data_IF_006460809058
#
_entry.id   IF_006460809058
#
_cell.length_a   1.000
_cell.length_b   1.000
_cell.length_c   1.000
_cell.angle_alpha   90.00
_cell.angle_beta   90.00
_cell.angle_gamma   90.00
#
_symmetry.space_group_name_H-M   'P 1'
#
loop_
_entity.id
_entity.type
_entity.pdbx_description
1 polymer ?
#
# COMPACT_ATOMS: atom_id res chain seq x y z
N UNK A 1 5.25 12.17 19.90
CA UNK A 1 4.08 11.17 19.42
C UNK A 1 3.86 10.57 20.68
N UNK A 2 2.56 10.70 21.00
CA UNK A 2 1.40 10.16 21.55
C UNK A 2 0.65 8.66 21.21
N UNK A 3 1.28 7.54 21.26
CA UNK A 3 0.55 6.44 20.71
C UNK A 3 -0.46 6.08 21.62
N UNK A 4 -1.88 5.38 21.30
CA UNK A 4 -2.68 5.06 22.06
C UNK A 4 -2.45 3.63 22.21
N UNK A 5 -2.57 2.47 20.70
CA UNK A 5 -2.16 1.41 20.54
C UNK A 5 -0.65 1.11 19.88
N UNK A 6 -0.22 0.67 20.59
CA UNK A 6 1.09 -0.11 20.14
C UNK A 6 0.95 -1.84 20.32
N UNK A 7 1.15 -1.98 19.17
CA UNK A 7 1.35 -3.70 19.05
C UNK A 7 2.81 -3.99 18.15
N UNK A 8 3.53 -4.99 19.07
CA UNK A 8 4.56 -5.16 19.04
C UNK A 8 4.67 -7.00 18.72
N UNK A 9 4.94 -7.64 17.62
CA UNK A 9 4.80 -9.15 17.46
C UNK A 9 6.18 -9.53 17.00
N UNK A 10 6.61 -9.74 18.15
CA UNK A 10 8.58 -10.03 17.68
C UNK A 10 8.88 -11.07 18.53
N UNK A 11 10.41 -11.39 18.18
CA UNK A 11 10.99 -11.99 19.04
C UNK A 11 12.15 -11.17 19.59
N UNK A 12 11.98 -9.79 19.89
CA UNK A 12 13.14 -8.53 20.21
C UNK A 12 12.83 -9.23 21.25
N UNK A 13 14.00 -8.58 22.24
CA UNK A 13 14.53 -8.70 23.78
C UNK A 13 13.72 -7.33 24.52
N UNK A 14 13.58 -8.18 26.20
CA UNK A 14 12.91 -7.41 26.54
C UNK A 14 13.11 -6.03 27.18
N UNK A 15 14.84 -5.62 26.79
CA UNK A 15 14.88 -4.58 27.08
C UNK A 15 14.92 -3.40 25.80
N UNK A 16 15.15 -4.14 24.82
CA UNK A 16 14.94 -3.12 23.37
C UNK A 16 13.16 -2.69 23.35
N UNK A 17 12.41 -3.75 23.98
CA UNK A 17 10.91 -3.02 24.03
C UNK A 17 10.72 -2.34 25.33
N UNK A 18 11.06 -1.75 26.40
CA UNK A 18 11.14 -1.49 27.60
C UNK A 18 11.36 0.00 27.10
N UNK A 19 12.75 -0.34 25.63
CA UNK A 19 13.19 1.37 25.61
C UNK A 19 11.98 2.07 24.58
N UNK A 20 11.20 1.21 23.68
CA UNK A 20 10.18 1.81 22.27
C UNK A 20 8.94 2.02 23.34
N UNK A 21 8.68 1.62 24.35
CA UNK A 21 7.51 1.92 25.52
C UNK A 21 7.79 3.17 26.36
N UNK A 22 9.30 3.22 26.89
CA UNK A 22 9.33 4.73 27.80
C UNK A 22 9.33 5.87 26.56
N UNK A 23 9.98 5.39 25.43
CA UNK A 23 9.93 6.61 24.17
C UNK A 23 8.98 6.98 23.75
N UNK A 24 7.81 5.93 23.54
CA UNK A 24 6.65 6.41 23.26
C UNK A 24 5.31 7.07 23.98
N UNK A 25 5.97 7.24 25.22
CA UNK A 25 5.09 7.57 26.11
C UNK A 25 3.40 7.17 26.12
N UNK A 26 3.65 5.04 26.44
CA UNK A 26 2.57 4.89 26.16
C UNK A 26 1.70 4.49 27.79
N UNK A 27 0.33 4.57 27.91
CA UNK A 27 -0.69 3.52 28.51
C UNK A 27 -0.38 2.23 28.21
N UNK A 28 0.03 1.16 28.79
CA UNK A 28 0.07 0.03 28.10
C UNK A 28 -1.92 -0.27 28.55
N UNK A 29 -2.20 -0.86 27.57
CA UNK A 29 -3.94 -1.64 26.81
C UNK A 29 -3.51 -3.03 26.71
N UNK A 30 -3.93 -3.73 26.56
CA UNK A 30 -4.26 -4.93 26.10
C UNK A 30 -5.16 -5.09 24.97
N UNK A 31 -5.08 -6.06 24.06
CA UNK A 31 -5.70 -5.79 23.00
C UNK A 31 -7.14 -5.57 23.54
N UNK A 32 -7.45 -3.96 22.82
CA UNK A 32 -8.97 -3.76 22.49
C UNK A 32 -8.82 -3.55 20.93
N UNK A 33 -10.07 -4.83 20.82
CA UNK A 33 -9.93 -5.12 19.42
C UNK A 33 -10.82 -3.49 18.77
N UNK A 34 -10.34 -2.96 17.89
CA UNK A 34 -11.37 -1.20 17.10
C UNK A 34 -9.97 -0.63 16.54
N UNK A 35 -9.91 -0.39 15.42
CA UNK A 35 -10.21 0.01 14.42
C UNK A 35 -8.85 -0.24 13.01
N UNK A 36 -9.33 0.06 12.18
CA UNK A 36 -8.50 0.08 10.70
C UNK A 36 -8.02 -1.23 10.56
N UNK A 37 -8.71 -1.65 8.89
CA UNK A 37 -7.90 -2.54 7.99
C UNK A 37 -7.54 -4.33 8.90
N UNK A 38 -7.96 -4.72 10.30
CA UNK A 38 -7.71 -5.87 10.65
C UNK A 38 -8.56 -6.97 9.41
N UNK A 39 -9.77 -6.71 9.10
CA UNK A 39 -10.43 -7.35 7.92
C UNK A 39 -9.65 -7.75 7.14
N UNK A 40 -9.18 -7.14 6.63
CA UNK A 40 -8.40 -7.29 5.18
C UNK A 40 -7.13 -8.10 5.22
N UNK A 41 -6.62 -8.43 6.13
CA UNK A 41 -5.10 -8.76 6.51
C UNK A 41 -5.33 -10.62 6.76
N UNK A 42 -6.34 -11.01 7.22
CA UNK A 42 -6.71 -12.45 6.97
C UNK A 42 -7.94 -13.09 6.47
N UNK A 43 -8.94 -12.25 6.53
CA UNK A 43 -10.31 -12.83 6.39
C UNK A 43 -11.19 -12.53 5.33
N UNK A 44 -11.18 -11.33 4.40
CA UNK A 44 -11.97 -10.75 3.46
C UNK A 44 -11.58 -10.76 1.81
N UNK A 45 -10.53 -11.68 1.81
CA UNK A 45 -9.98 -11.92 0.48
C UNK A 45 -11.07 -13.01 -0.45
N UNK A 46 -11.70 -13.91 0.55
CA UNK A 46 -12.89 -14.51 0.08
C UNK A 46 -13.94 -14.58 -0.01
N UNK A 47 -14.86 -12.94 -0.44
CA UNK A 47 -15.97 -13.10 -0.20
C UNK A 47 -16.22 -12.24 -1.89
N UNK A 48 -15.62 -11.98 -2.96
CA UNK A 48 -16.09 -11.56 -4.29
C UNK A 48 -16.05 -12.36 -5.42
N UNK A 49 -16.05 -14.30 -5.35
CA UNK A 49 -15.55 -15.04 -6.69
C UNK A 49 -16.80 -15.12 -6.50
N UNK A 50 -17.75 -14.56 -7.56
CA UNK A 50 -18.69 -14.99 -8.92
C UNK A 50 -19.19 -13.96 -9.62
N UNK A 51 -19.31 -14.18 -10.57
CA UNK A 51 -19.65 -13.42 -11.98
C UNK A 51 -19.28 -11.85 -12.46
N UNK A 52 -18.82 -11.93 -14.07
CA UNK A 52 -18.65 -12.04 -15.17
C UNK A 52 -17.64 -12.35 -15.64
N UNK A 53 -17.34 -13.00 -17.18
CA UNK A 53 -16.35 -13.30 -18.18
C UNK A 53 -16.99 -11.89 -18.77
N UNK A 54 -15.91 -10.81 -18.40
CA UNK A 54 -16.21 -9.94 -19.07
C UNK A 54 -15.60 -9.24 -20.65
N UNK A 55 -14.42 -10.03 -20.66
CA UNK A 55 -13.64 -9.41 -21.16
C UNK A 55 -13.34 -9.97 -22.60
N UNK A 56 -13.66 -11.06 -23.05
CA UNK A 56 -13.47 -11.61 -24.42
C UNK A 56 -14.55 -10.81 -25.18
N UNK A 57 -15.47 -9.89 -25.05
CA UNK A 57 -16.44 -9.25 -25.91
C UNK A 57 -16.99 -8.03 -25.92
N UNK A 58 -16.26 -7.10 -24.69
CA UNK A 58 -17.09 -5.65 -24.17
C UNK A 58 -16.39 -4.93 -25.04
N UNK A 59 -17.49 -4.68 -26.33
CA UNK A 59 -18.28 -3.22 -26.48
C UNK A 59 -19.29 -3.09 -25.41
N UNK A 60 -19.55 -2.36 -24.42
CA UNK A 60 -20.86 -1.43 -23.84
C UNK A 60 -20.89 -2.12 -22.98
N UNK A 61 -20.14 -2.65 -21.38
CA UNK A 61 -21.34 -2.56 -20.40
C UNK A 61 -20.74 -1.86 -19.44
N UNK A 62 -21.66 -1.31 -18.67
CA UNK A 62 -20.89 -0.10 -17.46
C UNK A 62 -20.68 -1.21 -16.57
N UNK A 63 -19.59 -1.07 -15.89
CA UNK A 63 -19.22 -1.77 -14.67
C UNK A 63 -20.25 -1.02 -13.25
N UNK A 64 -20.49 -2.30 -12.28
CA UNK A 64 -21.45 -2.01 -11.02
C UNK A 64 -20.41 -1.18 -10.21
N UNK A 65 -21.07 -0.74 -9.35
CA UNK A 65 -20.32 0.29 -7.93
C UNK A 65 -19.25 -0.34 -7.24
N UNK A 66 -19.00 -1.55 -7.46
CA UNK A 66 -17.90 -2.58 -6.62
C UNK A 66 -18.36 -3.77 -7.71
N UNK A 67 -16.53 -4.09 -8.22
CA UNK A 67 -16.53 -4.67 -9.31
C UNK A 67 -15.34 -5.53 -9.10
N UNK A 68 -15.32 -6.93 -9.09
CA UNK A 68 -14.02 -8.14 -8.99
C UNK A 68 -14.08 -8.25 -10.31
N UNK A 69 -12.74 -8.15 -10.89
CA UNK A 69 -12.12 -8.97 -12.21
C UNK A 69 -11.23 -10.01 -11.94
N UNK A 70 -11.50 -10.99 -12.03
CA UNK A 70 -10.99 -12.46 -11.29
C UNK A 70 -10.78 -13.57 -12.60
N UNK A 71 -9.93 -14.12 -13.30
CA UNK A 71 -9.62 -15.19 -13.87
C UNK A 71 -9.65 -14.54 -15.17
N UNK A 72 -9.12 -13.68 -15.95
CA UNK A 72 -9.34 -13.01 -17.20
C UNK A 72 -8.17 -13.30 -17.80
N UNK A 73 -7.62 -14.51 -18.10
CA UNK A 73 -5.98 -14.88 -18.65
C UNK A 73 -5.98 -14.69 -19.93
N UNK A 74 -6.87 -13.70 -20.45
CA UNK A 74 -6.71 -13.16 -21.90
C UNK A 74 -6.20 -11.94 -21.74
N UNK A 75 -6.40 -11.03 -20.99
CA UNK A 75 -6.00 -9.86 -20.50
C UNK A 75 -4.15 -9.95 -20.34
N UNK A 76 -3.76 -9.25 -21.69
CA UNK A 76 -2.67 -9.33 -21.30
C UNK A 76 -2.02 -7.29 -20.87
N UNK A 77 -2.77 -6.37 -21.19
CA UNK A 77 -2.72 -5.28 -20.97
C UNK A 77 -4.15 -4.76 -20.38
N UNK A 78 -4.48 -3.82 -19.76
CA UNK A 78 -5.46 -2.93 -19.29
C UNK A 78 -5.30 -1.44 -19.64
N UNK A 79 -6.11 -0.84 -20.80
CA UNK A 79 -5.50 0.51 -21.48
C UNK A 79 -6.86 1.12 -22.19
N UNK A 80 -6.41 2.29 -22.36
CA UNK A 80 -7.74 2.50 -23.22
C UNK A 80 -8.37 2.10 -23.96
N UNK A 81 -8.12 0.91 -24.82
CA UNK A 81 -8.62 -0.41 -26.08
C UNK A 81 -9.74 -1.30 -24.99
N UNK A 82 -9.40 -1.34 -24.05
CA UNK A 82 -10.12 -2.04 -22.78
C UNK A 82 -11.27 -1.40 -22.32
N UNK A 83 -11.06 0.10 -21.46
CA UNK A 83 -12.07 0.87 -21.60
C UNK A 83 -13.19 1.91 -22.80
N UNK A 84 -12.64 1.89 -23.72
CA UNK A 84 -13.01 2.44 -24.45
C UNK A 84 -13.13 4.21 -24.48
N UNK A 85 -12.55 5.01 -25.72
CA UNK A 85 -12.77 6.44 -25.52
C UNK A 85 -13.75 7.02 -25.24
N UNK A 86 -15.02 6.78 -24.91
CA UNK A 86 -15.72 7.08 -24.14
C UNK A 86 -16.04 6.71 -22.44
N UNK A 87 -15.36 5.73 -22.13
CA UNK A 87 -15.77 4.77 -20.75
C UNK A 87 -15.90 5.42 -19.69
N UNK A 88 -16.48 6.30 -19.34
CA UNK A 88 -16.37 6.90 -17.79
C UNK A 88 -17.02 5.75 -17.07
N UNK A 89 -16.31 5.13 -16.34
CA UNK A 89 -17.03 4.38 -15.40
C UNK A 89 -17.38 5.22 -14.34
N UNK A 90 -18.67 6.15 -14.68
CA UNK A 90 -18.93 7.49 -13.08
C UNK A 90 -19.89 6.84 -12.14
N UNK A 91 -20.11 5.75 -11.96
CA UNK A 91 -20.35 5.09 -10.54
C UNK A 91 -19.34 3.59 -9.63
N UNK A 92 -18.35 3.51 -10.51
CA UNK A 92 -17.78 2.34 -9.88
C UNK A 92 -16.80 3.03 -9.03
N UNK A 93 -16.88 2.41 -7.39
CA UNK A 93 -16.33 3.04 -6.50
C UNK A 93 -15.52 2.13 -5.91
N UNK A 94 -15.41 0.89 -5.88
CA UNK A 94 -14.01 0.02 -6.04
C UNK A 94 -14.25 -1.35 -6.88
N UNK A 95 -12.87 -1.23 -7.11
CA UNK A 95 -12.33 -2.31 -8.60
C UNK A 95 -11.28 -2.99 -7.82
N UNK A 96 -11.48 -4.20 -8.09
CA UNK A 96 -10.30 -5.13 -7.45
C UNK A 96 -10.14 -6.02 -8.67
N UNK A 97 -8.72 -6.64 -8.75
CA UNK A 97 -7.89 -7.71 -9.49
C UNK A 97 -7.54 -8.52 -9.01
N UNK A 98 -8.15 -9.85 -9.27
CA UNK A 98 -7.06 -11.17 -8.55
C UNK A 98 -7.18 -12.36 -9.75
N UNK A 99 -6.22 -13.14 -9.63
CA UNK A 99 -6.16 -13.93 -10.60
C UNK A 99 -5.99 -13.62 -11.92
N UNK A 100 -5.41 -12.72 -12.31
CA UNK A 100 -4.87 -12.28 -13.66
C UNK A 100 -3.78 -12.68 -14.23
N UNK A 101 -3.62 -13.62 -14.22
CA UNK A 101 -2.12 -14.86 -14.57
C UNK A 101 -1.32 -14.13 -15.70
N UNK A 102 -1.97 -13.93 -16.81
CA UNK A 102 -1.29 -13.02 -18.21
C UNK A 102 -1.27 -11.52 -17.89
N UNK A 103 -1.86 -10.97 -17.01
CA UNK A 103 -2.19 -9.40 -17.41
C UNK A 103 -0.51 -8.72 -16.66
N UNK A 104 -0.13 -8.17 -17.88
CA UNK A 104 1.61 -7.33 -17.35
C UNK A 104 1.76 -6.13 -17.40
N UNK A 105 0.55 -5.07 -18.15
CA UNK A 105 0.89 -3.84 -17.85
C UNK A 105 -0.55 -3.42 -17.71
N UNK A 106 -0.58 -2.39 -16.67
CA UNK A 106 -1.71 -1.19 -17.06
C UNK A 106 -1.23 0.18 -17.38
N UNK A 107 -1.74 0.51 -18.30
CA UNK A 107 -1.18 1.85 -19.07
C UNK A 107 -2.38 2.60 -19.90
N UNK A 108 -2.14 4.06 -19.54
CA UNK A 108 -3.10 4.74 -20.11
C UNK A 108 -1.92 5.69 -20.62
N UNK A 109 -1.47 5.70 -21.96
CA UNK A 109 -0.78 6.46 -23.05
C UNK A 109 -0.82 7.75 -22.64
N UNK A 110 0.25 8.48 -22.65
CA UNK A 110 0.70 9.64 -22.72
C UNK A 110 0.19 10.46 -24.57
N UNK A 111 -0.08 12.12 -24.54
CA UNK A 111 -0.36 12.63 -25.78
C UNK A 111 -1.47 12.78 -25.86
N UNK A 112 -2.45 14.20 -25.40
CA UNK A 112 -3.53 14.51 -26.12
C UNK A 112 -4.75 14.04 -25.47
N UNK A 113 -5.01 13.36 -24.56
CA UNK A 113 -6.74 13.30 -24.09
C UNK A 113 -6.53 14.21 -22.84
N UNK A 114 -7.16 15.51 -23.38
CA UNK A 114 -7.70 16.42 -22.69
C UNK A 114 -8.98 15.66 -21.51
N UNK A 115 -9.57 14.83 -21.93
CA UNK A 115 -10.70 14.30 -21.57
C UNK A 115 -10.30 12.91 -20.73
N UNK A 116 -10.82 13.01 -19.43
CA UNK A 116 -11.82 12.15 -18.70
C UNK A 116 -10.88 11.48 -17.58
N UNK A 117 -11.26 11.91 -16.44
CA UNK A 117 -11.54 10.93 -15.24
C UNK A 117 -12.03 9.29 -15.49
N UNK A 118 -11.29 8.63 -16.10
CA UNK A 118 -12.12 7.02 -16.69
C UNK A 118 -12.55 6.73 -15.13
N UNK A 119 -12.23 7.05 -13.86
CA UNK A 119 -12.47 6.35 -12.80
C UNK A 119 -13.26 7.49 -12.01
N UNK A 120 -13.69 8.27 -12.25
CA UNK A 120 -13.95 9.85 -11.48
C UNK A 120 -14.57 9.40 -10.22
N UNK A 121 -15.07 8.64 -9.86
CA UNK A 121 -15.64 8.14 -8.22
C UNK A 121 -15.04 7.13 -7.58
N UNK A 122 -14.05 5.90 -8.77
CA UNK A 122 -13.73 5.12 -8.04
C UNK A 122 -12.59 5.52 -6.40
N UNK A 123 -12.74 4.66 -5.08
CA UNK A 123 -12.23 5.31 -4.10
C UNK A 123 -11.56 3.99 -3.63
N UNK A 124 -11.58 3.08 -4.19
CA UNK A 124 -11.01 1.77 -3.33
C UNK A 124 -10.44 0.78 -4.80
N UNK A 125 -9.29 0.78 -4.66
CA UNK A 125 -7.98 0.15 -6.03
C UNK A 125 -7.59 -1.62 -5.16
N UNK A 126 -7.98 -2.23 -5.33
CA UNK A 126 -6.98 -3.73 -5.25
C UNK A 126 -6.95 -4.44 -6.22
N UNK A 127 -5.28 -4.55 -5.94
CA UNK A 127 -4.51 -5.78 -6.89
C UNK A 127 -4.42 -6.56 -6.17
N UNK A 128 -4.68 -8.02 -5.84
CA UNK A 128 -4.29 -9.33 -5.19
C UNK A 128 -3.97 -10.28 -5.79
N UNK A 129 -3.93 -11.57 -5.49
CA UNK A 129 -3.07 -12.76 -5.58
C UNK A 129 -3.50 -13.14 -6.92
N UNK A 130 -2.29 -13.64 -7.26
CA UNK A 130 -2.23 -14.32 -9.30
C UNK A 130 -2.72 -13.45 -10.20
N UNK A 131 -1.92 -12.17 -9.58
CA UNK A 131 -1.26 -10.86 -10.83
C UNK A 131 0.05 -11.25 -11.17
N UNK A 132 0.70 -11.90 -10.91
CA UNK A 132 2.40 -12.03 -10.78
C UNK A 132 3.04 -11.80 -12.45
N UNK A 133 2.49 -11.52 -13.35
CA UNK A 133 2.84 -10.85 -14.50
C UNK A 133 3.05 -9.39 -14.52
N UNK A 134 2.33 -8.83 -13.59
CA UNK A 134 1.95 -7.15 -13.51
C UNK A 134 3.09 -6.44 -13.62
N UNK A 135 3.69 -5.77 -13.82
CA UNK A 135 5.21 -5.32 -14.23
C UNK A 135 4.81 -3.56 -13.63
N UNK A 136 3.91 -2.84 -14.06
CA UNK A 136 3.98 -1.35 -14.25
C UNK A 136 2.05 -1.31 -14.08
N UNK A 137 2.02 -0.08 -13.25
CA UNK A 137 0.98 0.08 -12.35
C UNK A 137 0.03 1.72 -13.50
N UNK A 138 -0.38 2.35 -13.31
CA UNK A 138 -1.39 2.94 -14.56
C UNK A 138 -0.30 4.41 -14.25
N UNK A 139 0.23 4.80 -14.93
CA UNK A 139 1.12 5.72 -15.50
C UNK A 139 1.07 7.03 -15.34
N UNK A 140 -0.44 7.71 -15.42
CA UNK A 140 -0.93 8.78 -14.89
C UNK A 140 -2.32 8.71 -13.54
N UNK A 141 -1.77 7.96 -12.54
CA UNK A 141 -2.99 7.29 -11.69
C UNK A 141 -3.79 8.48 -11.14
N UNK A 142 -3.13 9.65 -10.91
CA UNK A 142 -3.76 11.04 -10.38
C UNK A 142 -4.73 11.60 -10.93
N UNK A 143 -5.27 11.19 -12.81
CA UNK A 143 -5.57 11.53 -13.81
C UNK A 143 -6.72 10.84 -13.96
N UNK A 144 -6.27 9.01 -14.06
CA UNK A 144 -6.85 8.30 -13.77
C UNK A 144 -7.90 7.76 -12.70
N UNK A 145 -7.23 7.88 -11.51
CA UNK A 145 -8.19 7.33 -10.23
C UNK A 145 -8.21 8.71 -9.41
N UNK A 146 -8.86 10.21 -9.89
CA UNK A 146 -8.63 11.23 -9.65
C UNK A 146 -9.23 11.64 -7.26
N UNK A 147 -10.29 10.17 -7.61
CA UNK A 147 -11.32 10.18 -5.94
C UNK A 147 -10.59 9.32 -5.22
N UNK A 148 -8.74 8.40 -5.81
CA UNK A 148 -8.59 7.34 -4.96
C UNK A 148 -8.55 7.85 -3.55
N UNK A 149 -9.23 6.91 -2.73
CA UNK A 149 -8.56 6.59 -1.25
C UNK A 149 -7.69 5.25 -0.85
N UNK A 150 -7.77 4.36 -1.19
CA UNK A 150 -7.14 3.54 -0.63
C UNK A 150 -6.71 2.43 -2.36
N UNK A 151 -5.44 2.25 -1.84
CA UNK A 151 -4.13 1.32 -2.75
C UNK A 151 -3.67 0.08 -1.90
N UNK A 152 -4.83 -0.62 -2.51
CA UNK A 152 -3.94 -2.53 -1.97
C UNK A 152 -3.62 -2.86 -2.82
N UNK A 153 -2.04 -3.59 -2.85
CA UNK A 153 -1.61 -4.10 -4.09
C UNK A 153 -0.80 -5.16 -2.71
N UNK A 154 -1.47 -6.52 -3.30
CA UNK A 154 -1.12 -7.80 -2.60
C UNK A 154 -0.77 -8.77 -3.28
N UNK A 155 0.72 -9.29 -3.38
CA UNK A 155 1.39 -10.81 -4.05
C UNK A 155 1.39 -10.40 -4.80
N UNK A 156 1.83 -9.11 -5.73
CA UNK A 156 2.46 -8.59 -6.43
C UNK A 156 3.88 -8.63 -7.18
N UNK A 157 4.64 -9.59 -7.28
CA UNK A 157 6.32 -9.64 -7.26
C UNK A 157 6.59 -9.16 -8.44
N UNK A 158 6.26 -9.04 -9.66
CA UNK A 158 6.68 -8.23 -10.67
C UNK A 158 6.47 -6.89 -10.95
N UNK A 159 5.87 -6.08 -9.90
CA UNK A 159 5.82 -4.44 -9.66
C UNK A 159 6.56 -3.55 -9.42
N UNK A 160 7.41 -3.24 -9.98
CA UNK A 160 9.03 -2.32 -9.73
C UNK A 160 9.12 -1.20 -8.96
N UNK A 161 7.92 -0.34 -9.35
CA UNK A 161 7.71 1.30 -8.51
C UNK A 161 6.21 1.65 -8.72
N UNK A 162 5.79 2.30 -8.28
CA UNK A 162 4.72 3.64 -8.42
C UNK A 162 5.13 4.48 -9.70
N UNK A 163 3.98 4.59 -9.97
CA UNK A 163 3.91 4.91 -11.34
C UNK A 163 4.70 7.07 -11.38
N UNK A 164 5.45 7.38 -12.44
CA UNK A 164 6.14 8.58 -12.10
C UNK A 164 4.95 9.78 -12.08
N UNK A 165 3.91 9.99 -12.64
CA UNK A 165 3.22 10.80 -12.59
C UNK A 165 2.74 10.82 -10.68
N UNK A 166 2.98 9.86 -9.68
CA UNK A 166 2.64 9.71 -8.39
C UNK A 166 1.46 9.00 -8.13
N UNK A 167 1.34 8.72 -6.94
CA UNK A 167 0.03 8.41 -5.87
C UNK A 167 -1.18 9.82 -6.04
N UNK A 168 -2.28 9.45 -6.50
CA UNK A 168 -3.63 10.64 -5.92
C UNK A 168 -3.34 11.33 -4.46
N UNK A 169 -3.50 12.55 -5.11
CA UNK A 169 -3.33 13.20 -3.25
C UNK A 169 -4.27 13.03 -1.93
N UNK A 170 -5.79 12.38 -2.72
CA UNK A 170 -6.58 12.14 -1.67
C UNK A 170 -6.46 10.90 -1.11
N UNK A 171 -5.22 10.12 -1.58
CA UNK A 171 -4.63 8.76 -0.77
C UNK A 171 -4.94 8.94 0.57
N UNK A 172 -5.50 8.15 1.56
CA UNK A 172 -5.61 8.00 3.11
C UNK A 172 -5.20 6.63 3.50
N UNK A 173 -5.34 5.67 2.39
CA UNK A 173 -4.87 4.55 3.03
C UNK A 173 -4.07 3.61 1.97
N UNK A 174 -2.52 3.60 2.53
CA UNK A 174 -1.92 2.58 1.02
C UNK A 174 -1.71 1.12 2.18
N UNK A 175 -2.06 -0.26 1.42
CA UNK A 175 -1.31 -1.15 1.80
C UNK A 175 -0.40 -1.87 0.70
N UNK A 176 0.75 -2.14 0.80
CA UNK A 176 1.94 -2.97 -0.04
C UNK A 176 2.53 -4.48 0.62
N UNK A 177 2.13 -5.37 0.23
CA UNK A 177 1.90 -7.10 0.89
C UNK A 177 2.45 -7.91 -0.32
N UNK A 178 4.10 -8.24 0.28
CA UNK A 178 4.68 -9.59 -0.81
C UNK A 178 5.00 -9.04 -2.33
N UNK A 179 5.33 -8.00 -2.22
CA UNK A 179 5.69 -6.95 -3.47
C UNK A 179 7.22 -6.50 -3.38
N UNK A 180 8.02 -7.52 -3.14
CA UNK A 180 9.25 -6.64 -3.01
C UNK A 180 9.91 -6.76 -4.19
N UNK A 181 9.88 -6.37 -5.06
CA UNK A 181 10.79 -5.15 -6.25
C UNK A 181 9.77 -4.14 -5.87
N UNK A 182 8.49 -3.74 -5.38
CA UNK A 182 8.58 -2.15 -5.51
C UNK A 182 8.42 -1.77 -4.00
N UNK A 183 8.89 -3.06 -2.87
CA UNK A 183 9.17 -2.63 -1.55
C UNK A 183 10.91 -2.09 -1.87
N UNK A 184 11.77 -2.84 -2.54
CA UNK A 184 13.08 -2.34 -3.09
C UNK A 184 13.47 -1.04 -3.06
N UNK A 185 12.26 -0.33 -3.94
CA UNK A 185 12.41 0.59 -4.53
C UNK A 185 11.80 2.28 -3.58
N UNK A 186 11.20 1.23 -2.32
CA UNK A 186 10.52 2.36 -1.40
C UNK A 186 11.05 3.94 -1.38
N UNK A 187 12.29 4.11 -1.27
CA UNK A 187 13.08 5.58 -1.43
C UNK A 187 12.29 6.30 -2.08
N UNK A 188 11.80 5.48 -3.60
CA UNK A 188 11.21 6.33 -4.68
C UNK A 188 9.83 6.64 -4.69
N UNK A 189 9.30 6.12 -3.21
CA UNK A 189 7.72 6.37 -3.35
C UNK A 189 7.13 7.53 -2.94
N UNK A 190 8.19 8.65 -2.18
CA UNK A 190 7.39 9.86 -2.51
C UNK A 190 6.24 10.15 -1.06
N UNK A 191 6.20 9.14 -0.12
CA UNK A 191 4.75 9.51 0.69
C UNK A 191 4.80 10.67 1.51
N UNK A 192 6.03 11.19 1.54
CA UNK A 192 5.60 12.34 2.35
C UNK A 192 4.92 13.34 1.85
N UNK A 193 4.81 13.44 0.55
CA UNK A 193 4.08 14.52 -0.09
C UNK A 193 2.26 14.33 -0.33
N UNK A 194 1.68 13.02 0.40
CA UNK A 194 0.79 12.49 0.56
C UNK A 194 0.02 13.02 2.23
N UNK A 195 -0.56 14.28 1.89
CA UNK A 195 -1.15 15.15 3.14
C UNK A 195 -1.84 14.25 3.73
N UNK A 196 -2.82 13.40 2.81
CA UNK A 196 -4.08 13.03 3.33
C UNK A 196 -3.80 11.46 3.55
N UNK A 197 -2.59 10.67 3.91
CA UNK A 197 -1.98 9.86 3.81
C UNK A 197 -2.43 9.42 5.69
N UNK A 198 -3.27 8.56 5.95
CA UNK A 198 -3.59 8.24 7.14
C UNK A 198 -3.45 6.97 8.13
N UNK A 199 -3.36 5.93 6.67
CA UNK A 199 -3.22 4.46 7.05
C UNK A 199 -2.03 3.82 6.24
N UNK A 200 -1.08 3.58 6.14
CA UNK A 200 0.23 2.82 5.93
C UNK A 200 0.92 1.35 6.76
N UNK A 201 0.17 0.48 5.54
CA UNK A 201 0.85 -0.91 6.04
C UNK A 201 1.58 -1.34 4.76
N UNK A 202 2.99 -1.89 5.01
CA UNK A 202 4.12 -2.57 4.27
C UNK A 202 4.19 -3.72 4.63
N UNK A 203 4.63 -4.93 4.41
CA UNK A 203 4.74 -6.75 4.82
C UNK A 203 5.46 -7.06 3.36
N UNK A 204 6.90 -8.11 3.19
CA UNK A 204 7.00 -8.76 2.81
C UNK A 204 7.78 -9.76 3.58
N UNK A 205 7.43 -11.14 3.42
CA UNK A 205 8.13 -12.31 3.56
C UNK A 205 9.00 -12.98 3.35
N UNK A 206 9.87 -12.03 1.71
CA UNK A 206 10.91 -12.74 1.07
C UNK A 206 12.32 -11.63 0.71
N UNK A 207 11.96 -10.31 1.51
CA UNK A 207 12.64 -9.54 1.18
C UNK A 207 14.04 -9.68 1.89
N UNK A 208 14.99 -9.78 0.79
CA UNK A 208 16.45 -10.09 0.79
C UNK A 208 17.55 -8.75 1.21
N UNK A 209 17.03 -8.10 1.32
CA UNK A 209 17.73 -6.68 1.22
C UNK A 209 17.32 -5.13 1.85
N UNK A 210 16.83 -5.24 2.75
CA UNK A 210 16.41 -4.36 3.68
C UNK A 210 16.52 -3.88 4.96
N UNK A 211 18.03 -4.04 5.32
CA UNK A 211 18.46 -4.39 6.38
C UNK A 211 17.79 -2.54 7.69
N UNK A 212 17.32 -1.04 7.09
CA UNK A 212 16.34 -0.71 7.94
C UNK A 212 15.44 -0.10 7.18
N UNK A 213 14.28 0.46 8.25
CA UNK A 213 12.98 1.28 8.03
C UNK A 213 13.03 2.01 8.94
N UNK A 214 12.01 3.06 8.58
CA UNK A 214 11.71 3.82 7.22
C UNK A 214 12.86 4.36 6.83
N UNK A 215 13.34 4.99 5.80
CA UNK A 215 13.75 5.89 5.15
C UNK A 215 14.02 7.21 6.41
N UNK A 216 14.69 8.03 6.28
CA UNK A 216 14.52 9.70 5.91
C UNK A 216 13.19 9.97 5.40
N UNK A 217 12.51 10.84 6.07
CA UNK A 217 11.66 11.54 5.18
C UNK A 217 10.95 10.22 4.51
N UNK A 218 10.62 9.68 4.43
CA UNK A 218 9.41 8.44 3.70
C UNK A 218 8.62 8.93 4.33
N UNK A 219 7.89 8.79 5.77
CA UNK A 219 6.78 8.75 6.26
C UNK A 219 5.83 9.96 6.01
N UNK A 220 4.60 10.41 5.71
CA UNK A 220 4.01 11.73 5.99
C UNK A 220 3.78 11.65 7.61
N UNK A 221 3.84 13.17 7.90
CA UNK A 221 3.58 13.57 9.69
C UNK A 221 1.58 13.45 9.58
N UNK A 222 1.02 13.52 8.70
CA UNK A 222 -0.30 13.23 8.91
C UNK A 222 -0.70 11.52 9.22
N UNK A 223 -0.19 10.66 9.26
CA UNK A 223 -0.18 9.13 9.35
C UNK A 223 -0.48 9.33 11.28
N UNK A 224 -1.34 8.30 10.88
CA UNK A 224 -2.34 7.87 12.50
C UNK A 224 -2.19 6.49 12.68
N UNK A 225 -2.00 5.95 11.55
CA UNK A 225 -1.97 4.31 11.51
C UNK A 225 -0.91 3.99 10.93
N UNK A 226 0.50 2.97 11.44
CA UNK A 226 1.30 2.67 10.63
C UNK A 226 1.72 0.98 11.47
N UNK A 227 1.55 0.13 9.79
CA UNK A 227 1.68 -0.94 9.99
C UNK A 227 3.06 -1.45 9.52
N UNK A 228 4.06 -2.05 10.26
CA UNK A 228 5.13 -2.95 9.19
C UNK A 228 4.55 -3.68 9.40
N UNK A 229 4.55 -5.31 8.85
CA UNK A 229 4.80 -6.60 8.73
C UNK A 229 5.83 -7.02 8.89
N UNK A 230 6.48 -8.52 8.82
CA UNK A 230 7.36 -9.11 9.00
C UNK A 230 8.40 -8.80 7.84
N UNK A 231 9.58 -8.51 7.84
CA UNK A 231 10.29 -7.99 6.56
C UNK A 231 11.76 -8.77 7.24
N UNK A 232 11.91 -10.00 6.01
CA UNK A 232 12.78 -10.61 6.98
C UNK A 232 14.25 -10.41 6.61
N UNK A 233 15.08 -9.38 6.15
CA UNK A 233 15.86 -8.83 6.38
C UNK A 233 15.89 -7.67 7.68
N UNK A 234 15.05 -7.36 8.18
CA UNK A 234 14.97 -5.98 8.45
C UNK A 234 15.60 -6.12 10.17
N UNK A 235 17.08 -5.55 10.00
CA UNK A 235 17.61 -6.04 11.55
C UNK A 235 17.60 -4.51 12.43
N UNK A 236 16.78 -3.17 12.11
CA UNK A 236 16.91 -1.60 12.10
C UNK A 236 15.57 -1.00 11.96
N UNK A 237 14.60 -0.76 13.09
CA UNK A 237 13.83 0.41 12.86
C UNK A 237 14.06 1.63 13.56
N UNK A 238 13.91 2.41 12.37
CA UNK A 238 14.52 4.27 12.74
C UNK A 238 13.47 4.67 13.63
N UNK A 239 13.37 4.44 14.78
CA UNK A 239 12.54 5.34 15.68
C UNK A 239 12.42 6.44 15.66
N UNK A 240 13.81 7.22 15.11
CA UNK A 240 13.70 8.36 15.52
C UNK A 240 12.56 9.44 13.76
N UNK A 241 12.37 8.68 13.03
CA UNK A 241 11.42 9.10 11.58
C UNK A 241 9.88 9.18 12.86
N UNK A 242 10.25 8.19 13.57
CA UNK A 242 8.23 7.71 13.96
C UNK A 242 8.53 8.49 15.00
N UNK A 243 9.21 9.33 15.56
CA UNK A 243 8.99 10.36 16.98
C UNK A 243 8.39 11.60 16.27
N UNK A 244 8.54 11.60 14.55
CA UNK A 244 8.32 12.94 14.04
C UNK A 244 6.63 12.71 13.53
N UNK A 245 6.17 11.93 13.62
CA UNK A 245 5.13 11.32 13.45
C UNK A 245 3.95 11.81 14.44
N UNK A 246 3.65 12.88 14.54
CA UNK A 246 3.10 13.71 15.78
C UNK A 246 1.74 13.43 15.58
N UNK A 247 1.17 13.05 14.66
CA UNK A 247 -0.55 12.32 14.59
C UNK A 247 -0.54 11.26 14.75
N UNK A 248 0.28 9.99 14.87
CA UNK A 248 0.49 8.84 14.91
C UNK A 248 0.21 8.14 16.14
N UNK A 249 -1.34 7.41 16.77
CA UNK A 249 -2.21 7.13 17.14
C UNK A 249 -2.02 5.49 17.62
N UNK A 250 -1.34 4.87 16.33
CA UNK A 250 -1.66 3.26 16.70
C UNK A 250 -0.30 3.06 15.52
N UNK A 251 0.45 2.21 15.97
CA UNK A 251 1.86 1.21 15.69
C UNK A 251 1.82 0.26 15.58
N UNK A 252 2.13 -0.73 14.56
CA UNK A 252 1.94 -2.37 14.89
C UNK A 252 2.98 -2.51 13.81
N UNK A 253 4.14 -3.08 14.61
CA UNK A 253 5.44 -4.11 14.11
C UNK A 253 5.17 -5.46 14.59
N UNK A 254 5.00 -6.19 13.24
CA UNK A 254 4.94 -7.29 12.94
C UNK A 254 6.37 -7.90 12.58
N UNK A 255 7.12 -8.43 13.40
CA UNK A 255 8.52 -8.74 13.11
C UNK A 255 9.22 -10.14 12.75
N UNK A 256 9.65 -10.33 11.85
CA UNK A 256 10.92 -11.82 11.42
C UNK A 256 11.99 -12.08 13.08
N UNK A 257 12.80 -13.12 13.43
CA UNK A 257 13.81 -13.37 14.24
C UNK A 257 14.74 -12.51 14.16
N UNK A 258 15.43 -11.79 13.15
CA UNK A 258 16.62 -11.39 12.51
C UNK A 258 16.38 -9.86 13.19
N UNK A 259 15.25 -9.50 13.44
CA UNK A 259 15.08 -7.87 14.29
C UNK A 259 15.73 -7.68 15.59
N UNK A 260 17.15 -7.24 15.81
CA UNK A 260 17.75 -7.53 16.64
C UNK A 260 17.67 -6.10 17.26
N UNK A 261 17.50 -5.11 16.90
CA UNK A 261 17.68 -3.58 17.00
C UNK A 261 16.55 -2.69 16.78
N UNK A 262 16.49 -1.79 17.83
CA UNK A 262 15.16 -0.71 17.96
C UNK A 262 16.08 0.54 17.94
N UNK A 263 17.07 1.59 17.20
CA UNK A 263 17.96 2.22 17.19
C UNK A 263 16.93 3.41 17.65
N UNK A 264 17.34 4.54 18.64
CA UNK A 264 16.98 6.06 18.29
C UNK A 264 18.22 6.52 18.24
N UNK A 265 17.97 6.61 16.95
CA UNK A 265 19.71 7.37 15.92
C UNK A 265 20.29 8.82 17.14
N UNK A 266 21.35 8.59 17.27
CA UNK A 266 21.93 9.79 17.73
C UNK A 266 22.25 10.50 17.42
N UNK A 267 21.62 11.88 17.87
CA UNK A 267 21.48 13.63 17.04
C UNK A 267 23.04 13.52 16.54
N UNK A 268 22.73 13.52 14.89
CA UNK A 268 24.13 13.98 14.09
C UNK A 268 24.28 15.26 14.79
N UNK A 269 25.88 14.50 15.42
CA UNK A 269 26.76 16.08 16.13
C UNK A 269 26.75 17.23 14.47
N UNK A 270 26.69 18.24 14.96
CA UNK A 270 26.60 19.13 14.07
C UNK A 270 28.40 19.52 13.70
N UNK A 271 28.36 19.53 12.38
CA UNK A 271 29.59 19.82 11.55
C UNK A 271 30.09 21.13 12.42
N UNK A 272 31.32 21.08 13.20
CA UNK A 272 32.12 21.94 13.75
C UNK A 272 32.59 23.09 12.82
#
# INVERSE_FOLDING_TARGET
>A
MKVHHLVVVSHVSNKTLDSVLRTAQLRTLLPSSSNSFDYLSNGAVNQLGRTLPIFASARRTALPQNSLLKQLDGVVRVNEEVYGTNGKFSSLESLSFSSMSTWKEWNSTEVGVKDGEVFPKLQELCIIEGCEKLTNLPGQMPYLLPSLKKLLIINCPQVKSFPAGGLPSNLNGLLVDKCSKLIAKRKEWNLQTLSALEYFDVKDESDANMESFPEMGLLPSCLTSFRVGPLESLQELDMKQLQQLTSLKSLDIQSYPELTTLKFGKASEAPT
#
